data_IF_039847594113
#
_entry.id   IF_039847594113
#
_cell.length_a   1.000
_cell.length_b   1.000
_cell.length_c   1.000
_cell.angle_alpha   90.00
_cell.angle_beta   90.00
_cell.angle_gamma   90.00
#
_symmetry.space_group_name_H-M   'P 1'
#
loop_
_entity.id
_entity.type
_entity.pdbx_description
1 polymer ?
#
# COMPACT_ATOMS: atom_id res chain seq x y z
N UNK A 1 -3.18 -20.23 9.50
CA UNK A 1 -3.15 -19.13 8.35
C UNK A 1 -3.02 -18.05 9.02
N UNK A 2 -2.09 -17.26 8.84
CA UNK A 2 -1.87 -15.63 9.37
C UNK A 2 -2.04 -14.90 8.27
N UNK A 3 -1.84 -13.39 9.17
CA UNK A 3 -1.97 -12.52 7.97
C UNK A 3 -0.82 -11.83 7.49
N UNK A 4 -0.24 -12.32 6.60
CA UNK A 4 1.28 -11.90 5.84
C UNK A 4 1.21 -10.48 5.29
N UNK A 5 2.33 -9.93 5.28
CA UNK A 5 2.62 -8.51 4.77
C UNK A 5 2.55 -9.16 3.18
N UNK A 6 1.93 -8.51 2.40
CA UNK A 6 1.95 -9.06 1.10
C UNK A 6 2.42 -7.43 0.32
N UNK A 7 2.28 -6.36 0.28
CA UNK A 7 2.79 -5.15 -0.44
C UNK A 7 3.45 -3.99 0.44
N UNK A 8 4.56 -3.75 0.15
CA UNK A 8 4.68 -2.08 0.58
C UNK A 8 5.11 -0.79 -0.05
N UNK A 9 4.09 0.34 -0.03
CA UNK A 9 3.85 1.06 -1.20
C UNK A 9 4.52 2.34 -0.70
N UNK A 10 5.03 2.90 -1.44
CA UNK A 10 5.78 4.22 -0.84
C UNK A 10 4.95 5.40 -1.84
N UNK A 11 4.22 5.94 -0.86
CA UNK A 11 4.02 7.45 -1.57
C UNK A 11 4.65 8.29 -1.01
N UNK A 12 5.01 9.55 -2.38
CA UNK A 12 6.10 9.75 -2.25
C UNK A 12 5.86 11.37 -3.24
N UNK A 13 6.43 12.24 -2.64
CA UNK A 13 6.46 13.86 -3.49
C UNK A 13 6.99 13.97 -4.64
N UNK A 14 7.78 13.06 -4.72
CA UNK A 14 8.67 12.95 -6.41
C UNK A 14 9.07 11.47 -7.02
N UNK A 15 7.78 11.39 -7.69
CA UNK A 15 8.46 9.77 -7.84
C UNK A 15 9.16 9.47 -8.99
N UNK A 16 9.75 10.40 -9.63
CA UNK A 16 11.06 10.23 -10.64
C UNK A 16 11.97 10.11 -10.09
N UNK A 17 11.79 10.87 -8.98
CA UNK A 17 13.28 10.91 -8.13
C UNK A 17 13.47 9.54 -7.12
N UNK A 18 12.59 9.38 -6.77
CA UNK A 18 12.42 7.90 -5.81
C UNK A 18 12.67 6.60 -7.15
N UNK A 19 12.04 6.52 -8.04
CA UNK A 19 11.93 5.71 -9.20
C UNK A 19 14.03 5.61 -8.91
N UNK A 20 14.25 6.92 -9.52
CA UNK A 20 16.20 6.74 -9.66
C UNK A 20 16.99 6.25 -8.48
N UNK A 21 16.27 6.75 -7.35
CA UNK A 21 17.20 6.73 -6.21
C UNK A 21 17.28 5.00 -6.24
N UNK A 22 16.16 4.46 -6.15
CA UNK A 22 16.07 3.05 -5.53
C UNK A 22 16.13 2.25 -6.71
N UNK A 23 16.16 2.42 -7.61
CA UNK A 23 16.99 1.54 -8.77
C UNK A 23 18.05 1.48 -9.01
N UNK A 24 19.04 2.62 -8.60
CA UNK A 24 20.20 2.89 -8.36
C UNK A 24 20.99 2.19 -6.94
N UNK A 25 20.01 1.88 -6.32
CA UNK A 25 20.57 1.64 -4.80
C UNK A 25 20.24 0.06 -4.55
N UNK A 26 19.31 -0.28 -5.49
CA UNK A 26 18.86 -1.87 -5.15
C UNK A 26 18.53 -2.38 -6.48
N UNK A 27 18.87 -3.83 -6.60
CA UNK A 27 18.54 -4.56 -8.04
C UNK A 27 16.71 -4.63 -8.10
N UNK A 28 16.08 -3.83 -7.40
CA UNK A 28 15.04 -3.99 -7.81
C UNK A 28 14.63 -3.61 -9.63
N UNK A 29 13.69 -4.09 -10.25
CA UNK A 29 13.19 -4.23 -11.55
C UNK A 29 11.67 -3.38 -11.39
N UNK A 30 11.53 -2.12 -11.37
CA UNK A 30 10.52 -0.98 -11.73
C UNK A 30 9.59 -0.87 -12.74
N UNK A 31 8.20 -1.51 -12.97
CA UNK A 31 7.44 -1.70 -14.30
C UNK A 31 6.48 -0.63 -13.88
N UNK A 32 5.97 0.77 -15.03
CA UNK A 32 4.96 1.50 -14.45
C UNK A 32 3.89 0.79 -15.64
N UNK A 33 2.58 0.94 -14.61
CA UNK A 33 1.44 0.20 -15.22
C UNK A 33 0.68 1.35 -14.62
N UNK A 34 -0.14 1.38 -16.00
CA UNK A 34 -1.53 2.75 -15.97
C UNK A 34 -2.72 2.03 -14.86
N UNK A 35 -3.07 3.22 -14.30
CA UNK A 35 -3.85 3.53 -13.68
C UNK A 35 -4.90 4.60 -13.25
N UNK A 36 -6.33 4.17 -12.69
CA UNK A 36 -7.09 5.81 -12.95
C UNK A 36 -6.04 6.91 -12.24
N UNK A 37 -6.07 7.92 -12.62
CA UNK A 37 -5.40 8.96 -12.15
C UNK A 37 -3.99 9.00 -12.10
N UNK A 38 -3.59 7.79 -13.10
CA UNK A 38 -2.28 8.16 -13.38
C UNK A 38 -0.75 7.03 -13.69
N UNK A 39 0.27 7.21 -13.24
CA UNK A 39 0.61 5.47 -13.33
C UNK A 39 1.17 5.19 -12.11
N UNK A 40 0.84 3.85 -11.89
CA UNK A 40 1.50 3.31 -10.69
C UNK A 40 2.72 2.54 -11.30
N UNK A 41 4.24 2.92 -10.63
CA UNK A 41 5.18 1.67 -10.91
C UNK A 41 4.95 0.41 -9.24
N UNK A 42 5.17 -0.55 -10.09
CA UNK A 42 5.42 -2.09 -9.61
C UNK A 42 7.06 -2.06 -9.20
N UNK A 43 7.13 -2.37 -8.43
CA UNK A 43 8.70 -3.01 -7.17
C UNK A 43 8.31 -4.23 -7.42
N UNK A 44 9.35 -5.00 -8.27
CA UNK A 44 9.58 -6.06 -8.49
C UNK A 44 11.11 -6.59 -8.03
N UNK A 45 10.77 -7.22 -6.49
CA UNK A 45 12.21 -7.24 -5.70
C UNK A 45 12.73 -8.65 -5.79
N UNK A 46 12.36 -9.84 -6.82
CA UNK A 46 12.78 -11.11 -6.96
C UNK A 46 12.07 -11.77 -6.01
N UNK A 47 12.58 -12.44 -5.05
CA UNK A 47 11.55 -13.35 -3.70
C UNK A 47 11.74 -12.35 -2.59
N UNK A 48 10.07 -12.86 -2.40
CA UNK A 48 9.68 -11.85 -1.10
C UNK A 48 8.66 -11.10 -1.35
N UNK A 49 8.37 -9.97 -1.12
CA UNK A 49 7.43 -9.62 -0.73
C UNK A 49 8.01 -7.93 -1.85
N UNK A 50 6.95 -7.93 -2.70
CA UNK A 50 6.82 -6.76 -3.62
C UNK A 50 6.52 -5.37 -3.38
N UNK A 51 6.22 -4.58 -4.29
CA UNK A 51 5.50 -3.16 -3.45
C UNK A 51 5.46 -1.79 -4.79
N UNK A 52 5.08 -0.84 -4.84
CA UNK A 52 4.61 -0.12 -5.39
C UNK A 52 5.39 1.45 -4.97
N UNK A 53 5.37 2.04 -5.76
CA UNK A 53 5.37 3.41 -5.55
C UNK A 53 4.44 4.30 -6.17
N UNK A 54 3.80 5.64 -6.01
CA UNK A 54 2.68 6.18 -6.39
C UNK A 54 2.77 7.84 -6.00
N UNK A 55 2.56 8.81 -6.57
CA UNK A 55 2.77 10.01 -6.10
C UNK A 55 1.70 10.37 -4.79
N UNK A 56 2.25 10.97 -3.88
CA UNK A 56 1.35 10.99 -2.50
C UNK A 56 0.10 11.88 -2.62
N UNK A 57 -1.25 10.74 -2.26
CA UNK A 57 -2.41 11.48 -2.79
C UNK A 57 -2.47 13.19 -1.53
N UNK A 58 -1.85 13.12 -0.53
CA UNK A 58 -2.43 14.16 0.23
C UNK A 58 -1.47 15.31 -0.14
N UNK A 59 -1.25 16.16 -0.34
CA UNK A 59 -0.75 17.33 -0.66
C UNK A 59 0.22 18.18 0.55
N UNK A 60 1.39 18.09 0.32
CA UNK A 60 2.06 18.74 1.86
C UNK A 60 2.51 17.37 2.55
N UNK A 61 2.06 16.48 2.40
CA UNK A 61 1.81 15.43 3.15
C UNK A 61 3.86 14.85 2.79
N UNK A 62 4.38 14.06 4.11
CA UNK A 62 6.05 13.61 3.99
C UNK A 62 5.75 12.18 3.23
N UNK A 63 6.94 11.56 2.18
CA UNK A 63 7.05 10.83 1.93
C UNK A 63 7.03 9.46 2.69
N UNK A 64 6.18 8.62 2.88
CA UNK A 64 6.82 7.59 3.38
C UNK A 64 6.31 5.94 3.01
N UNK A 65 6.72 5.10 3.35
CA UNK A 65 6.55 3.46 3.05
C UNK A 65 5.08 3.22 3.81
N UNK A 66 4.36 2.55 3.12
CA UNK A 66 2.79 1.97 4.12
C UNK A 66 3.22 0.51 3.71
N UNK A 67 3.27 -0.56 4.61
CA UNK A 67 2.62 -2.20 4.58
C UNK A 67 1.34 -2.28 4.42
N UNK A 68 1.45 -3.40 3.65
CA UNK A 68 -0.03 -3.81 3.37
C UNK A 68 -0.12 -5.35 4.14
N UNK A 69 -1.38 -5.81 4.83
CA UNK A 69 -0.90 -7.14 5.32
C UNK A 69 -2.39 -7.90 4.89
N UNK A 70 -1.84 -8.77 4.85
CA UNK A 70 -3.56 -9.67 3.80
C UNK A 70 -4.35 -10.14 4.77
N UNK A 71 -5.88 -9.95 4.32
CA UNK A 71 -6.91 -9.67 5.34
C UNK A 71 -8.10 -11.06 4.82
N UNK A 72 -8.93 -11.42 5.29
CA UNK A 72 -10.11 -12.75 4.58
C UNK A 72 -11.32 -11.65 4.10
N UNK A 73 -11.37 -10.32 5.33
CA UNK A 73 -12.29 -9.63 4.80
C UNK A 73 -11.91 -7.96 5.35
N UNK A 74 -12.22 -7.18 4.18
CA UNK A 74 -11.07 -5.89 4.78
C UNK A 74 -12.46 -5.16 5.32
N UNK A 75 -13.44 -5.41 5.05
CA UNK A 75 -14.32 -4.16 5.74
C UNK A 75 -14.69 -4.94 7.34
N UNK A 76 -14.74 -6.23 7.40
CA UNK A 76 -14.90 -6.90 8.83
C UNK A 76 -13.19 -6.30 9.63
N UNK A 77 -12.44 -6.64 9.33
CA UNK A 77 -10.70 -6.56 9.79
C UNK A 77 -11.26 -5.21 10.16
N UNK A 78 -11.42 -3.91 9.29
CA UNK A 78 -11.41 -2.60 9.61
C UNK A 78 -12.27 -2.35 10.66
N UNK A 79 -13.68 -2.89 10.86
CA UNK A 79 -14.08 -2.94 11.84
C UNK A 79 -13.69 -3.02 13.31
N UNK A 80 -12.68 -3.94 12.94
CA UNK A 80 -12.74 -4.78 14.27
C UNK A 80 -11.31 -4.00 14.70
N UNK A 81 -10.46 -3.54 13.99
CA UNK A 81 -9.72 -2.57 14.21
C UNK A 81 -10.08 -1.26 14.63
N UNK A 82 -11.21 -1.15 14.42
CA UNK A 82 -11.78 0.43 15.50
C UNK A 82 -12.62 -0.20 16.40
N UNK A 83 -12.79 -1.16 16.58
CA UNK A 83 -13.19 -1.74 18.25
C UNK A 83 -11.89 -1.53 19.16
N UNK A 84 -10.81 -1.75 18.48
CA UNK A 84 -9.65 -2.39 19.33
C UNK A 84 -8.92 -0.46 19.63
N UNK A 85 -9.38 0.24 19.42
CA UNK A 85 -8.75 1.27 19.23
C UNK A 85 -8.27 1.94 18.04
N UNK A 86 -8.22 1.65 16.76
CA UNK A 86 -7.62 2.11 15.77
C UNK A 86 -8.52 2.99 14.98
N UNK A 87 -7.73 4.15 14.35
CA UNK A 87 -8.40 5.26 13.56
C UNK A 87 -8.75 4.93 12.22
N UNK A 88 -9.65 4.97 11.44
CA UNK A 88 -9.90 4.44 10.18
C UNK A 88 -9.60 5.99 9.55
N UNK A 89 -8.25 5.99 8.75
CA UNK A 89 -7.43 7.06 8.08
C UNK A 89 -8.37 7.21 6.79
N UNK A 90 -8.47 6.00 6.23
CA UNK A 90 -9.43 5.15 4.65
C UNK A 90 -10.04 4.45 4.87
N UNK A 91 -11.31 4.39 4.58
CA UNK A 91 -12.33 3.05 4.56
C UNK A 91 -12.32 1.88 4.02
N UNK A 92 -13.02 1.50 3.67
CA UNK A 92 -12.80 0.19 2.37
C UNK A 92 -13.28 0.66 0.97
N UNK A 93 -11.75 0.60 0.10
CA UNK A 93 -11.97 0.97 -0.84
C UNK A 93 -11.62 0.46 -2.18
N UNK A 94 -11.95 -0.12 -3.19
CA UNK A 94 -12.19 -1.36 -4.13
C UNK A 94 -11.07 -0.41 -5.27
N UNK A 95 -9.94 -1.73 -5.29
CA UNK A 95 -9.24 -1.30 -6.45
C UNK A 95 -9.91 -2.35 -7.50
N UNK A 96 -10.33 -1.75 -8.95
CA UNK A 96 -11.19 -2.50 -9.34
C UNK A 96 -9.65 -3.01 -10.41
N UNK A 97 -10.29 -4.82 -10.31
CA UNK A 97 -9.14 -5.39 -11.07
C UNK A 97 -8.17 -6.17 -10.03
N UNK A 98 -8.01 -5.57 -8.78
CA UNK A 98 -7.05 -5.96 -7.90
C UNK A 98 -7.32 -6.29 -7.03
N UNK A 99 -8.60 -5.52 -6.20
CA UNK A 99 -8.62 -6.22 -4.61
C UNK A 99 -9.54 -4.72 -4.03
N UNK A 100 -9.46 -5.18 -2.63
CA UNK A 100 -10.09 -3.77 -1.67
C UNK A 100 -8.55 -3.90 -0.23
N UNK A 101 -9.08 -2.60 0.17
CA UNK A 101 -7.94 -2.30 1.00
C UNK A 101 -9.14 -1.15 1.75
N UNK A 102 -7.94 -0.37 3.15
CA UNK A 102 -8.40 0.38 4.06
C UNK A 102 -7.05 0.84 4.29
N UNK A 103 -6.95 1.45 5.23
CA UNK A 103 -6.02 2.66 5.95
C UNK A 103 -5.80 2.84 7.13
N UNK A 104 -5.45 2.18 8.49
CA UNK A 104 -5.98 2.56 9.53
C UNK A 104 -4.51 3.02 10.38
N UNK A 105 -4.82 3.32 11.50
CA UNK A 105 -3.64 3.96 12.21
C UNK A 105 -3.76 3.31 13.62
N UNK A 106 -2.50 2.22 14.03
CA UNK A 106 -2.94 1.63 15.04
C UNK A 106 -3.10 2.23 16.81
N UNK A 107 -3.01 2.45 17.80
CA UNK A 107 -3.24 2.62 19.05
C UNK A 107 -2.06 3.53 19.43
N UNK A 108 -1.20 3.25 18.74
CA UNK A 108 0.04 3.53 19.22
C UNK A 108 0.56 5.26 17.89
N UNK A 109 -0.11 5.27 17.04
CA UNK A 109 -0.12 6.35 16.00
C UNK A 109 0.51 6.03 14.47
N UNK A 110 0.80 4.65 14.34
CA UNK A 110 1.18 4.09 13.50
C UNK A 110 0.36 3.59 12.55
N UNK A 111 0.86 3.75 10.90
CA UNK A 111 0.11 3.60 9.41
C UNK A 111 0.28 2.14 9.04
N UNK A 112 -1.21 1.61 8.80
CA UNK A 112 -0.99 0.00 8.15
C UNK A 112 -2.12 -0.17 7.60
N UNK A 113 -1.97 -0.54 6.09
CA UNK A 113 -3.29 -0.44 5.34
C UNK A 113 -3.34 -2.14 5.27
N UNK A 114 -4.66 -2.60 4.62
CA UNK A 114 -5.45 -3.77 5.27
C UNK A 114 -6.08 -3.95 3.70
N UNK A 115 -5.50 -5.50 3.20
CA UNK A 115 -5.66 -5.97 1.59
C UNK A 115 -6.10 -7.08 1.29
N UNK A 116 -7.10 -7.29 0.53
CA UNK A 116 -7.59 -9.03 0.11
C UNK A 116 -7.76 -8.47 -1.87
N UNK A 117 -7.03 -9.48 -1.72
CA UNK A 117 -7.07 -9.51 -3.41
C UNK A 117 -8.74 -9.99 -4.28
N UNK A 118 -9.15 -9.61 -5.41
CA UNK A 118 -10.09 -10.07 -6.10
C UNK A 118 -9.42 -11.67 -6.17
N UNK A 119 -10.80 -12.25 -6.45
CA UNK A 119 -10.50 -13.71 -6.54
C UNK A 119 -10.62 -13.89 -7.76
N UNK A 120 -9.86 -14.89 -8.07
CA UNK A 120 -9.23 -15.12 -9.79
C UNK A 120 -11.13 -16.34 -10.27
#
# INVERSE_FOLDING_TARGET
MGNAFVHVELATSDVDKAKSFYSSLFDWELEDVPMDGGAYTMIKVGEGTGGGIMKNPAPGAPSAWLAYVLVDDVAAATKKAKSLGAKVMRDVTEVPGAGWFSVIVDPTGAALALWKPKQR
#
